data_IF_838862045016
#
_entry.id   IF_838862045016
#
_cell.length_a   1.000
_cell.length_b   1.000
_cell.length_c   1.000
_cell.angle_alpha   90.00
_cell.angle_beta   90.00
_cell.angle_gamma   90.00
#
_symmetry.space_group_name_H-M   'P 1'
#
loop_
_entity.id
_entity.type
_entity.pdbx_description
1 polymer ?
#
# COMPACT_ATOMS: atom_id res chain seq x y z
N UNK A 1 -13.08 7.05 -1.83
CA UNK A 1 -11.60 7.34 -1.51
C UNK A 1 -10.73 6.36 -2.49
N UNK A 2 -9.47 6.76 -2.72
CA UNK A 2 -8.22 6.17 -3.32
C UNK A 2 -7.61 5.41 -2.61
N UNK A 3 -6.82 4.38 -2.56
CA UNK A 3 -6.23 3.21 -1.71
C UNK A 3 -5.19 3.31 -2.61
N UNK A 4 -3.84 3.94 -2.01
CA UNK A 4 -2.19 3.72 -2.51
C UNK A 4 -2.10 2.23 -1.93
N UNK A 5 -2.40 1.18 -1.56
CA UNK A 5 -1.86 -0.28 -1.43
C UNK A 5 -2.24 -1.17 -2.50
N UNK A 6 -3.04 -0.68 -3.14
CA UNK A 6 -3.70 -1.66 -4.54
C UNK A 6 -4.09 -0.62 -5.64
N UNK A 7 -3.94 0.31 -5.35
CA UNK A 7 -4.05 1.88 -6.42
C UNK A 7 -5.77 1.59 -7.29
N UNK A 8 -6.93 1.23 -6.11
CA UNK A 8 -8.21 1.29 -6.24
C UNK A 8 -8.92 2.66 -5.55
N UNK A 9 -9.81 3.15 -6.62
CA UNK A 9 -10.91 4.07 -5.90
C UNK A 9 -12.12 3.51 -5.51
N UNK A 10 -12.38 3.11 -3.59
CA UNK A 10 -13.41 2.52 -3.21
C UNK A 10 -14.75 3.40 -2.92
N UNK A 11 -15.54 3.16 -3.01
CA UNK A 11 -16.97 3.55 -2.32
C UNK A 11 -17.67 3.02 -1.83
N UNK A 12 -19.15 3.37 -1.57
CA UNK A 12 -20.11 2.95 -1.04
C UNK A 12 -21.05 3.25 -1.67
N UNK A 13 -22.23 2.16 -2.32
CA UNK A 13 -23.13 3.18 -3.12
C UNK A 13 -24.68 2.02 -2.51
N UNK A 14 -25.53 3.30 -1.94
CA UNK A 14 -26.64 3.28 -1.74
C UNK A 14 -27.43 2.27 -2.60
N UNK A 15 -28.01 1.16 -2.50
CA UNK A 15 -28.78 0.37 -3.36
C UNK A 15 -29.69 -0.31 -2.41
N UNK A 16 -31.12 0.53 -2.71
CA UNK A 16 -32.12 0.47 -1.95
C UNK A 16 -32.31 0.49 -0.32
N UNK A 17 -32.18 -0.02 0.37
CA UNK A 17 -32.02 0.03 1.66
C UNK A 17 -31.12 -0.63 2.40
N UNK A 18 -29.61 -1.07 1.69
CA UNK A 18 -28.10 -1.26 2.00
C UNK A 18 -27.10 -0.66 1.30
N UNK A 19 -26.10 -0.78 2.11
CA UNK A 19 -25.05 -0.05 1.66
C UNK A 19 -23.67 -1.23 0.77
N UNK A 20 -23.56 -0.74 -0.22
CA UNK A 20 -22.39 -1.22 -0.93
C UNK A 20 -21.53 -1.11 -1.21
N UNK A 21 -20.06 -1.95 -1.00
CA UNK A 21 -18.98 -1.39 -1.25
C UNK A 21 -18.84 -1.83 -2.37
N UNK A 22 -18.19 -0.71 -3.65
CA UNK A 22 -17.82 -1.06 -4.99
C UNK A 22 -16.50 -0.53 -4.98
N UNK A 23 -15.91 -0.71 -6.33
CA UNK A 23 -14.46 -0.31 -6.47
C UNK A 23 -14.98 0.97 -7.95
N UNK A 24 -14.05 1.75 -8.27
CA UNK A 24 -14.72 2.65 -9.59
C UNK A 24 -13.46 3.13 -10.25
N UNK A 25 -14.07 2.56 -11.53
CA UNK A 25 -13.01 2.79 -12.88
C UNK A 25 -12.83 4.60 -13.09
N UNK A 26 -11.77 5.13 -12.73
CA UNK A 26 -11.40 6.76 -12.95
C UNK A 26 -11.34 6.60 -14.92
N UNK A 27 -11.41 5.76 -15.53
CA UNK A 27 -11.29 6.29 -16.87
C UNK A 27 -12.85 6.49 -17.41
N UNK A 28 -13.31 5.79 -16.97
CA UNK A 28 -14.39 5.78 -17.69
C UNK A 28 -15.87 6.19 -16.48
N UNK A 29 -15.47 6.35 -14.88
CA UNK A 29 -16.84 6.38 -14.17
C UNK A 29 -17.54 5.58 -13.84
N UNK A 30 -17.51 4.07 -14.28
CA UNK A 30 -18.50 3.19 -14.23
C UNK A 30 -17.68 2.69 -12.66
N UNK A 31 -18.78 1.78 -12.17
CA UNK A 31 -18.46 0.79 -10.88
C UNK A 31 -18.57 -0.45 -10.90
N UNK A 32 -17.71 -1.42 -9.93
CA UNK A 32 -17.70 -2.90 -10.01
C UNK A 32 -18.31 -2.95 -8.24
N UNK A 33 -19.25 -3.91 -8.25
CA UNK A 33 -20.00 -4.08 -7.10
C UNK A 33 -19.17 -5.02 -6.17
N UNK A 34 -18.78 -5.10 -5.22
CA UNK A 34 -17.68 -5.52 -4.24
C UNK A 34 -18.74 -6.71 -3.12
N UNK A 35 -19.57 -5.92 -2.46
CA UNK A 35 -20.53 -6.56 -1.81
C UNK A 35 -21.08 -5.28 -0.88
N UNK A 36 -22.34 -6.16 -0.16
CA UNK A 36 -23.31 -5.84 0.59
C UNK A 36 -22.47 -5.40 2.35
N UNK A 37 -22.87 -4.50 3.30
CA UNK A 37 -22.40 -4.04 4.06
C UNK A 37 -22.93 -4.20 5.35
N UNK A 38 -23.01 -5.31 5.63
CA UNK A 38 -24.06 -5.81 6.63
C UNK A 38 -24.17 -5.64 7.61
N UNK A 39 -24.88 -5.33 8.64
CA UNK A 39 -25.03 -4.04 10.22
C UNK A 39 -25.22 -2.92 10.01
N UNK A 40 -25.13 -2.13 8.87
CA UNK A 40 -25.17 -0.76 8.87
C UNK A 40 -26.47 -0.84 8.43
N UNK A 41 -26.75 0.61 8.70
CA UNK A 41 -27.77 1.19 8.29
C UNK A 41 -27.64 2.23 7.66
N UNK A 42 -28.16 2.10 6.50
CA UNK A 42 -28.05 4.07 5.58
C UNK A 42 -28.65 4.71 6.32
N UNK A 43 -28.00 6.13 6.01
CA UNK A 43 -28.71 7.36 6.58
C UNK A 43 -26.81 8.35 6.09
N UNK A 44 -27.91 9.68 6.19
CA UNK A 44 -27.07 10.58 5.53
C UNK A 44 -26.02 11.32 6.54
N UNK A 45 -24.99 11.41 6.65
CA UNK A 45 -23.73 11.84 6.86
C UNK A 45 -22.84 12.44 5.94
N UNK A 46 -22.41 13.74 6.17
CA UNK A 46 -21.65 14.50 4.85
C UNK A 46 -20.30 14.37 5.56
N UNK A 47 -19.30 13.23 4.64
CA UNK A 47 -17.96 13.80 4.17
C UNK A 47 -16.99 12.98 4.90
N UNK A 48 -16.88 12.27 6.12
CA UNK A 48 -16.14 11.85 6.27
C UNK A 48 -15.30 10.47 6.08
N UNK A 49 -14.73 10.06 5.15
CA UNK A 49 -14.03 8.64 4.65
C UNK A 49 -13.14 8.80 4.37
N UNK A 50 -12.27 8.06 4.68
CA UNK A 50 -10.93 7.47 4.82
C UNK A 50 -10.31 6.14 3.93
N UNK A 51 -9.19 6.21 3.96
CA UNK A 51 -8.42 4.96 4.00
C UNK A 51 -7.20 5.07 4.95
N UNK A 52 -7.42 3.59 5.97
CA UNK A 52 -5.83 3.59 6.60
C UNK A 52 -4.49 3.23 5.94
N UNK A 53 -3.71 3.36 6.57
CA UNK A 53 -2.25 2.96 6.11
C UNK A 53 -2.24 1.10 5.71
N UNK A 54 -3.22 0.47 6.42
CA UNK A 54 -3.32 -0.87 6.08
C UNK A 54 -4.23 -1.16 5.37
N UNK A 55 -4.66 -0.50 4.53
CA UNK A 55 -5.83 -0.62 3.30
C UNK A 55 -7.11 -0.82 3.66
N UNK A 56 -7.35 -0.03 4.93
CA UNK A 56 -8.70 -0.35 4.99
C UNK A 56 -9.80 0.69 5.89
N UNK A 57 -10.68 0.73 4.49
CA UNK A 57 -12.03 2.01 4.55
C UNK A 57 -12.37 2.01 5.87
N UNK A 58 -12.56 3.35 6.10
CA UNK A 58 -12.91 3.98 7.31
C UNK A 58 -14.27 5.21 6.98
N UNK A 59 -15.17 4.96 7.58
CA UNK A 59 -16.41 5.87 7.28
C UNK A 59 -17.69 5.69 8.84
N UNK A 60 -17.77 6.64 8.73
CA UNK A 60 -19.36 6.86 9.98
C UNK A 60 -20.20 6.35 9.02
N UNK A 61 -21.02 5.91 10.36
CA UNK A 61 -22.37 5.68 9.73
C UNK A 61 -23.01 4.88 10.82
N UNK A 62 -24.63 4.45 10.50
CA UNK A 62 -25.27 4.22 11.67
C UNK A 62 -25.25 2.69 11.85
N UNK A 63 -25.25 2.03 13.08
CA UNK A 63 -25.08 0.66 13.58
C UNK A 63 -26.89 0.04 13.17
N UNK A 64 -27.22 -1.12 13.18
CA UNK A 64 -28.26 -2.05 13.37
C UNK A 64 -29.66 -1.02 14.36
N UNK A 65 -29.11 -0.40 15.50
CA UNK A 65 -29.69 0.03 16.57
C UNK A 65 -29.56 1.61 16.21
N UNK A 66 -29.22 2.11 15.04
CA UNK A 66 -29.53 3.35 14.22
C UNK A 66 -29.18 4.27 15.39
N UNK A 67 -27.33 3.91 16.15
CA UNK A 67 -26.70 4.85 17.07
C UNK A 67 -25.58 5.36 15.99
N UNK A 68 -24.76 5.86 16.11
CA UNK A 68 -23.55 6.81 15.50
C UNK A 68 -22.61 5.62 15.61
N UNK A 69 -22.00 5.29 14.67
CA UNK A 69 -20.55 4.36 15.05
C UNK A 69 -19.78 4.49 13.84
N UNK A 70 -18.12 4.31 13.95
CA UNK A 70 -17.22 4.19 13.37
C UNK A 70 -16.95 2.41 12.67
N UNK A 71 -17.19 2.52 11.11
CA UNK A 71 -17.08 1.63 10.50
C UNK A 71 -15.40 1.06 10.55
N UNK A 72 -14.94 0.39 10.26
CA UNK A 72 -13.66 -0.12 9.63
C UNK A 72 -14.10 -1.35 8.74
N UNK A 73 -13.69 -1.52 7.23
CA UNK A 73 -14.19 -2.29 6.64
C UNK A 73 -13.34 -2.26 5.71
N UNK A 74 -12.90 -3.70 5.13
CA UNK A 74 -12.04 -4.59 4.29
C UNK A 74 -12.61 -4.00 2.94
N UNK A 75 -12.20 -3.04 2.24
CA UNK A 75 -13.12 -2.83 1.06
C UNK A 75 -12.52 -3.70 -0.03
N UNK A 76 -11.52 -4.69 -0.60
CA UNK A 76 -11.76 -5.94 -1.44
C UNK A 76 -12.81 -7.38 -1.16
N UNK A 77 -12.90 -7.41 0.50
CA UNK A 77 -13.99 -8.24 0.24
C UNK A 77 -15.66 -7.50 0.98
N UNK A 78 -15.89 -6.14 0.84
CA UNK A 78 -17.00 -5.78 1.97
C UNK A 78 -17.36 -6.37 3.16
N UNK A 79 -16.13 -7.04 3.97
CA UNK A 79 -16.53 -6.88 5.40
C UNK A 79 -16.33 -6.01 6.19
N UNK A 80 -17.51 -5.98 7.27
CA UNK A 80 -16.83 -5.26 8.35
C UNK A 80 -16.19 -5.60 9.30
N UNK A 81 -15.14 -5.04 9.38
CA UNK A 81 -14.03 -5.73 10.57
C UNK A 81 -14.44 -5.17 12.12
N UNK A 82 -14.73 -3.69 11.84
CA UNK A 82 -15.26 -3.19 13.15
C UNK A 82 -16.67 -2.22 13.17
N UNK A 83 -17.37 -2.27 14.24
CA UNK A 83 -18.19 -1.03 14.27
C UNK A 83 -18.40 -0.54 15.69
N UNK A 84 -17.75 0.54 15.89
CA UNK A 84 -16.97 1.05 17.41
C UNK A 84 -18.43 2.03 17.40
N UNK A 85 -19.60 2.26 18.58
CA UNK A 85 -20.12 2.87 18.44
C UNK A 85 -19.90 4.74 19.37
N UNK A 86 -20.38 5.60 19.08
CA UNK A 86 -19.77 6.77 19.32
C UNK A 86 -20.74 7.52 20.46
N UNK A 87 -20.37 8.11 21.62
CA UNK A 87 -21.19 8.83 22.48
C UNK A 87 -21.89 10.23 22.26
N UNK A 88 -21.38 10.33 21.40
CA UNK A 88 -21.93 11.84 20.88
C UNK A 88 -22.10 11.85 19.19
N UNK A 89 -22.35 13.28 18.73
CA UNK A 89 -22.22 13.30 17.42
C UNK A 89 -20.91 14.60 16.79
N UNK A 90 -19.90 13.52 17.22
CA UNK A 90 -18.23 14.88 16.65
C UNK A 90 -18.79 15.02 15.42
N UNK A 91 -18.01 16.59 14.85
CA UNK A 91 -18.67 16.94 13.61
C UNK A 91 -17.06 17.33 13.24
N UNK A 92 -16.73 17.40 12.28
CA UNK A 92 -15.52 18.05 11.94
C UNK A 92 -14.01 16.42 11.90
N UNK A 93 -14.86 15.39 11.64
CA UNK A 93 -13.61 14.40 11.77
C UNK A 93 -12.96 14.40 9.86
N UNK A 94 -12.27 14.97 10.15
CA UNK A 94 -11.01 15.03 8.90
C UNK A 94 -10.10 14.13 8.73
N UNK A 95 -10.66 12.74 8.06
CA UNK A 95 -10.35 11.50 8.36
C UNK A 95 -8.92 11.49 7.01
N UNK A 96 -7.50 12.44 7.15
CA UNK A 96 -6.69 12.58 6.21
C UNK A 96 -6.38 11.35 5.52
N UNK A 97 -6.12 11.39 4.41
CA UNK A 97 -5.79 10.79 3.70
C UNK A 97 -4.24 9.72 3.44
N UNK A 98 -3.94 8.39 3.28
CA UNK A 98 -2.43 7.95 3.29
C UNK A 98 -1.67 8.95 2.29
N UNK A 99 -1.08 9.98 2.90
CA UNK A 99 0.16 10.31 2.04
C UNK A 99 1.05 9.35 2.08
N UNK A 100 1.81 8.95 1.05
CA UNK A 100 3.03 7.42 1.29
C UNK A 100 4.07 8.55 1.89
N UNK A 101 4.43 8.13 3.66
CA UNK A 101 5.50 8.80 4.60
C UNK A 101 6.60 9.04 3.20
N UNK A 102 6.88 10.34 2.85
CA UNK A 102 7.64 10.47 2.62
C UNK A 102 9.09 10.26 3.59
N UNK A 103 9.80 9.95 3.66
CA UNK A 103 10.67 9.88 4.33
C UNK A 103 11.54 10.57 4.62
N UNK A 104 11.57 12.18 5.16
CA UNK A 104 12.41 13.20 5.25
C UNK A 104 13.55 12.99 6.13
N UNK A 105 13.53 11.90 6.17
CA UNK A 105 15.11 11.88 7.87
C UNK A 105 16.29 10.64 7.08
N UNK A 106 16.97 11.57 6.74
CA UNK A 106 18.23 10.55 7.10
C UNK A 106 18.57 9.49 8.04
N UNK A 107 18.63 8.02 7.94
CA UNK A 107 18.55 6.88 8.79
C UNK A 107 17.71 6.26 8.88
N UNK A 108 16.74 5.73 8.53
CA UNK A 108 16.51 4.58 8.72
C UNK A 108 17.00 3.33 7.30
N UNK A 109 17.97 3.36 8.19
CA UNK A 109 18.71 1.93 7.51
C UNK A 109 17.52 0.78 7.60
N UNK A 110 17.45 -0.18 6.36
CA UNK A 110 17.22 -1.13 6.54
C UNK A 110 18.28 -2.52 7.01
N UNK A 111 17.52 -3.21 8.22
CA UNK A 111 18.25 -4.09 8.96
C UNK A 111 19.21 -5.00 7.96
N UNK A 112 21.00 -5.33 8.22
CA UNK A 112 21.67 -5.66 7.53
C UNK A 112 21.18 -7.26 7.11
N UNK A 113 20.66 -7.51 8.08
CA UNK A 113 20.50 -9.09 7.84
C UNK A 113 19.04 -10.06 7.23
N UNK A 114 18.05 -8.52 6.51
CA UNK A 114 17.33 -8.75 6.46
C UNK A 114 17.40 -9.12 4.70
N UNK A 115 17.76 -8.52 3.87
CA UNK A 115 18.13 -8.74 2.63
C UNK A 115 19.69 -9.04 2.14
N UNK A 116 19.68 -10.07 1.33
CA UNK A 116 21.06 -10.54 0.71
C UNK A 116 21.49 -10.61 -0.68
N UNK A 117 22.34 -10.09 -1.50
CA UNK A 117 22.17 -10.05 -2.47
C UNK A 117 23.84 -11.08 -2.95
N UNK A 118 23.74 -12.08 -4.20
CA UNK A 118 24.37 -12.73 -4.38
C UNK A 118 24.24 -13.16 -5.92
N UNK A 119 25.18 -13.64 -6.41
CA UNK A 119 26.77 -13.48 -6.16
C UNK A 119 27.43 -12.11 -6.08
N UNK A 120 27.91 -11.66 -5.81
CA UNK A 120 28.74 -10.35 -5.67
C UNK A 120 30.21 -10.90 -5.22
N UNK A 121 31.47 -11.15 -6.12
CA UNK A 121 31.06 -10.30 -7.87
C UNK A 121 29.80 -11.26 -8.67
N UNK A 122 29.37 -10.46 -9.99
CA UNK A 122 28.73 -11.30 -10.68
C UNK A 122 29.03 -11.26 -12.13
N UNK A 123 28.73 -12.02 -12.96
CA UNK A 123 28.77 -11.92 -14.19
C UNK A 123 27.36 -11.34 -14.80
N UNK A 124 26.75 -10.67 -13.87
CA UNK A 124 25.79 -9.89 -14.56
C UNK A 124 24.04 -10.17 -14.14
N UNK A 125 24.32 -11.85 -13.58
CA UNK A 125 23.24 -12.29 -13.15
C UNK A 125 23.27 -12.59 -11.33
N UNK A 126 22.23 -11.98 -10.82
CA UNK A 126 22.27 -11.60 -9.09
C UNK A 126 20.62 -12.04 -8.75
N UNK A 127 21.16 -12.91 -7.86
CA UNK A 127 19.54 -12.92 -6.69
C UNK A 127 19.89 -11.89 -5.42
N UNK A 128 18.98 -11.10 -5.24
CA UNK A 128 18.39 -10.56 -3.82
C UNK A 128 17.11 -11.55 -2.97
N UNK A 129 17.58 -11.73 -2.21
CA UNK A 129 16.90 -12.44 -1.10
C UNK A 129 16.57 -11.74 -0.02
N UNK A 130 14.95 -11.83 0.25
CA UNK A 130 14.48 -10.91 1.27
C UNK A 130 13.49 -12.17 2.26
N UNK A 131 14.31 -11.13 3.80
CA UNK A 131 13.17 -12.14 4.75
C UNK A 131 12.02 -11.13 4.87
N UNK A 132 11.53 -10.29 4.56
CA UNK A 132 10.38 -8.99 5.07
C UNK A 132 9.51 -9.71 4.14
N UNK A 133 8.73 -10.75 4.67
CA UNK A 133 7.31 -11.59 4.54
C UNK A 133 6.21 -10.98 4.90
N UNK A 134 5.29 -10.40 3.56
CA UNK A 134 4.17 -10.12 3.23
C UNK A 134 4.47 -8.03 3.06
N UNK A 135 5.77 -7.67 2.79
CA UNK A 135 5.64 -6.28 2.53
C UNK A 135 6.06 -5.86 0.65
N UNK A 136 6.07 -4.65 0.36
CA UNK A 136 5.93 -4.05 -0.91
C UNK A 136 7.79 -3.98 -0.76
N UNK A 137 8.73 -4.14 -1.86
CA UNK A 137 9.73 -3.97 -1.94
C UNK A 137 10.11 -3.29 -3.24
N UNK A 138 10.76 -1.85 -3.69
CA UNK A 138 11.39 -1.53 -4.57
C UNK A 138 12.68 -1.55 -4.99
N UNK A 139 13.10 -2.10 -5.92
CA UNK A 139 14.25 -2.16 -5.81
C UNK A 139 14.72 -1.59 -7.22
N UNK A 140 15.93 -0.54 -6.99
CA UNK A 140 16.30 0.55 -7.84
C UNK A 140 17.85 -0.22 -8.35
N UNK A 141 18.42 -0.24 -9.64
CA UNK A 141 19.82 -0.26 -9.77
C UNK A 141 20.01 0.81 -10.72
N UNK A 142 21.30 1.83 -9.95
CA UNK A 142 22.14 2.51 -10.95
C UNK A 142 24.09 2.21 -10.74
N UNK A 143 23.79 2.53 -12.17
CA UNK A 143 25.51 2.77 -12.56
C UNK A 143 26.76 3.62 -11.48
N UNK A 144 27.54 3.32 -11.90
CA UNK A 144 29.09 3.81 -11.38
C UNK A 144 28.95 5.52 -11.56
N UNK A 145 27.81 5.95 -12.20
CA UNK A 145 27.77 7.56 -12.07
C UNK A 145 26.50 7.79 -11.63
N UNK A 146 26.07 6.91 -10.81
CA UNK A 146 24.39 7.51 -10.13
C UNK A 146 23.40 7.42 -11.35
N UNK A 147 23.32 7.15 -12.18
CA UNK A 147 22.38 7.17 -13.10
C UNK A 147 21.73 5.83 -12.89
N UNK A 148 19.96 5.86 -12.79
CA UNK A 148 19.15 5.08 -12.89
C UNK A 148 19.25 4.41 -14.06
N UNK A 149 19.36 3.06 -13.71
CA UNK A 149 19.58 1.90 -15.21
C UNK A 149 17.92 1.46 -14.82
N UNK A 150 17.60 1.09 -13.53
CA UNK A 150 16.17 0.15 -13.76
C UNK A 150 15.43 0.66 -12.21
N UNK A 151 14.21 0.18 -12.17
CA UNK A 151 13.35 0.02 -11.23
C UNK A 151 12.51 -0.94 -10.92
N UNK A 152 12.34 -1.73 -10.50
CA UNK A 152 11.28 -2.62 -10.31
C UNK A 152 10.62 -2.56 -8.73
N UNK A 153 9.31 -3.09 -8.65
CA UNK A 153 8.27 -3.18 -7.63
C UNK A 153 7.89 -4.54 -7.19
N UNK A 154 8.07 -5.41 -6.41
CA UNK A 154 8.02 -6.44 -6.12
C UNK A 154 6.91 -6.67 -4.52
N UNK A 155 5.79 -7.85 -4.74
CA UNK A 155 5.62 -7.60 -3.86
C UNK A 155 5.36 -9.14 -2.91
N UNK A 156 5.25 -9.36 -1.77
CA UNK A 156 5.38 -11.07 -1.14
C UNK A 156 6.34 -11.68 -1.50
N UNK A 157 7.71 -11.19 -2.05
CA UNK A 157 8.69 -11.86 -2.80
C UNK A 157 9.85 -11.90 -2.03
N UNK A 158 10.35 -13.20 -1.62
CA UNK A 158 11.34 -13.94 -0.59
C UNK A 158 12.56 -13.86 -1.54
N UNK A 159 12.86 -13.91 -3.33
CA UNK A 159 13.70 -14.03 -3.81
C UNK A 159 13.33 -13.43 -5.26
N UNK A 160 14.34 -12.65 -5.97
CA UNK A 160 14.26 -11.91 -6.87
C UNK A 160 15.48 -11.89 -7.64
N UNK A 161 15.51 -11.96 -9.11
CA UNK A 161 16.69 -12.17 -10.16
C UNK A 161 16.41 -11.25 -10.91
N UNK A 162 17.61 -10.68 -10.48
CA UNK A 162 18.03 -9.26 -11.52
C UNK A 162 19.00 -9.55 -12.37
N UNK A 163 19.44 -8.81 -13.37
CA UNK A 163 20.01 -8.75 -14.77
C UNK A 163 20.58 -7.37 -15.05
N UNK A 164 21.96 -7.53 -14.48
CA UNK A 164 22.76 -6.17 -14.70
C UNK A 164 23.33 -5.98 -16.37
N UNK A 165 22.57 -5.24 -16.52
CA UNK A 165 23.30 -4.35 -18.02
C UNK A 165 24.68 -4.41 -18.22
N UNK A 166 25.68 -4.38 -19.91
CA UNK A 166 26.40 -3.81 -20.00
C UNK A 166 27.27 -2.43 -20.34
N UNK A 167 27.79 -1.93 -19.30
CA UNK A 167 29.30 -2.79 -19.30
C UNK A 167 29.46 -3.56 -17.84
N UNK A 168 30.40 -3.85 -17.87
CA UNK A 168 31.13 -4.92 -16.91
C UNK A 168 31.32 -3.69 -15.81
N UNK A 169 31.39 -3.36 -14.68
CA UNK A 169 31.61 -2.63 -13.84
C UNK A 169 31.15 -2.27 -11.98
N UNK A 170 31.48 -1.19 -11.48
CA UNK A 170 30.73 -0.87 -10.29
C UNK A 170 29.01 -0.78 -10.52
N UNK A 171 28.00 -1.14 -10.02
CA UNK A 171 26.78 -1.20 -9.69
C UNK A 171 26.11 -0.61 -8.13
N UNK A 172 25.22 0.09 -7.94
CA UNK A 172 24.65 0.15 -6.72
C UNK A 172 22.95 -0.16 -6.74
N UNK A 173 22.83 -1.06 -5.90
CA UNK A 173 21.46 -1.85 -6.29
C UNK A 173 20.67 -1.37 -4.09
N UNK A 174 19.48 -0.26 -4.83
CA UNK A 174 19.06 0.27 -3.53
C UNK A 174 17.87 -0.74 -3.27
N UNK A 175 17.79 -1.34 -2.09
CA UNK A 175 16.47 -1.85 -1.69
C UNK A 175 15.86 -0.59 -0.61
N UNK A 176 14.53 -0.77 -1.23
CA UNK A 176 13.32 0.14 -0.20
C UNK A 176 12.04 -0.66 -0.09
N UNK A 177 11.52 -0.99 1.76
CA UNK A 177 10.31 -1.33 2.08
C UNK A 177 9.80 -0.39 1.65
N UNK A 178 8.11 -0.54 2.04
CA UNK A 178 7.02 -0.03 2.10
C UNK A 178 6.92 0.98 2.96
N UNK A 179 7.73 0.89 4.27
CA UNK A 179 7.95 1.64 5.09
C UNK A 179 8.87 3.16 4.57
N UNK A 180 9.31 2.60 3.92
CA UNK A 180 10.28 3.88 2.69
C UNK A 180 11.70 4.13 3.53
N UNK A 181 12.15 3.04 4.29
CA UNK A 181 13.93 2.41 4.58
C UNK A 181 14.78 1.97 3.62
N UNK A 182 15.52 2.58 3.49
CA UNK A 182 16.28 1.66 2.26
C UNK A 182 17.19 1.23 3.18
N UNK A 183 18.33 0.79 1.45
CA UNK A 183 19.65 0.06 1.91
C UNK A 183 20.44 -0.35 0.61
N UNK A 184 21.03 0.46 0.46
CA UNK A 184 22.28 0.34 -0.47
C UNK A 184 23.18 -0.85 -0.97
N UNK A 185 23.16 -1.52 -1.78
CA UNK A 185 24.67 -2.26 -2.08
C UNK A 185 24.95 -2.02 -2.87
N UNK A 186 26.76 -2.27 -2.54
CA UNK A 186 27.28 -2.21 -4.16
C UNK A 186 27.60 -3.38 -4.79
N UNK A 187 27.73 -3.65 -5.92
CA UNK A 187 27.97 -4.99 -6.61
C UNK A 187 29.12 -4.52 -7.31
N UNK A 188 29.59 -5.50 -7.69
CA UNK A 188 30.65 -5.38 -8.89
C UNK A 188 30.43 -6.45 -10.26
N UNK A 189 30.49 -6.16 -11.09
CA UNK A 189 30.24 -7.02 -12.35
C UNK A 189 31.35 -6.60 -12.89
N UNK A 190 31.87 -7.91 -13.28
CA UNK A 190 32.99 -8.52 -14.05
C UNK A 190 32.56 -9.22 -15.26
#
# INVERSE_FOLDING_TARGET
>A
VYNVTDSTIYGVLEVGSDYTMVSVDVSNGTYTTIGVLNGITPGFFSDATCISQNGTYVFRGFNAGNNPAIFTINPQTATVLSSTPMSDNVSGLELAACTPSIPVSIDQELEVDLIKIYPNPTSGHLSIQSKLLHQTMNISVFNSLGKLISTNRFINTQKVDIRLPEPAGLYFIEVQNQNGQLKTFRVLKE
#
